data_IF_184806099323
#
_entry.id   IF_184806099323
#
_cell.length_a   1.000
_cell.length_b   1.000
_cell.length_c   1.000
_cell.angle_alpha   90.00
_cell.angle_beta   90.00
_cell.angle_gamma   90.00
#
_symmetry.space_group_name_H-M   'P 1'
#
loop_
_entity.id
_entity.type
_entity.pdbx_description
1 polymer ?
#
# COMPACT_ATOMS: atom_id res chain seq x y z
N UNK A 1 -14.86 3.56 -31.95
CA UNK A 1 -15.48 2.12 -31.46
C UNK A 1 -15.23 0.88 -32.47
N UNK A 2 -13.65 0.12 -32.36
CA UNK A 2 -13.59 -0.51 -33.89
C UNK A 2 -13.36 -1.69 -32.70
N UNK A 3 -13.46 -2.20 -31.70
CA UNK A 3 -13.02 -3.29 -30.80
C UNK A 3 -14.72 -4.37 -30.51
N UNK A 4 -14.36 -5.15 -31.59
CA UNK A 4 -15.99 -6.23 -31.36
C UNK A 4 -16.36 -6.44 -30.07
N UNK A 5 -17.71 -6.56 -30.01
CA UNK A 5 -18.39 -6.74 -28.74
C UNK A 5 -18.27 -7.89 -27.95
N UNK A 6 -18.00 -7.58 -26.34
CA UNK A 6 -17.76 -8.57 -25.69
C UNK A 6 -18.59 -9.77 -25.40
N UNK A 7 -17.79 -10.75 -25.83
CA UNK A 7 -18.51 -12.47 -24.90
C UNK A 7 -18.52 -12.53 -23.42
N UNK A 8 -19.19 -12.89 -23.22
CA UNK A 8 -20.58 -13.13 -21.87
C UNK A 8 -19.18 -14.26 -21.26
N UNK A 9 -19.12 -14.72 -21.86
CA UNK A 9 -18.70 -16.81 -21.35
C UNK A 9 -17.58 -16.94 -21.05
N UNK A 10 -16.47 -15.93 -22.16
CA UNK A 10 -14.79 -15.62 -21.58
C UNK A 10 -14.48 -14.31 -21.29
N UNK A 11 -15.05 -13.53 -21.45
CA UNK A 11 -14.51 -12.25 -20.83
C UNK A 11 -15.70 -12.01 -19.74
N UNK A 12 -15.01 -12.50 -19.02
CA UNK A 12 -15.76 -11.97 -17.36
C UNK A 12 -14.60 -10.97 -16.81
N UNK A 13 -15.64 -9.83 -15.70
CA UNK A 13 -15.18 -8.89 -15.82
C UNK A 13 -13.93 -8.81 -14.64
N UNK A 14 -13.99 -10.23 -14.06
CA UNK A 14 -13.17 -10.15 -12.64
C UNK A 14 -12.61 -11.72 -13.14
N UNK A 15 -11.32 -11.62 -13.80
CA UNK A 15 -10.96 -12.85 -14.38
C UNK A 15 -9.65 -13.52 -13.21
N UNK A 16 -9.31 -14.55 -14.02
CA UNK A 16 -8.21 -15.38 -12.78
C UNK A 16 -6.91 -14.38 -12.94
N UNK A 17 -6.81 -14.03 -13.72
CA UNK A 17 -5.79 -12.96 -14.55
C UNK A 17 -5.21 -11.85 -13.59
N UNK A 18 -6.36 -11.04 -13.22
CA UNK A 18 -7.12 -9.90 -12.58
C UNK A 18 -6.31 -10.58 -10.99
N UNK A 19 -7.02 -11.56 -10.93
CA UNK A 19 -6.58 -11.91 -9.14
C UNK A 19 -4.99 -11.96 -9.13
N UNK A 20 -3.88 -12.91 -9.95
CA UNK A 20 -2.41 -12.89 -10.04
C UNK A 20 -2.21 -11.29 -9.86
N UNK A 21 -2.49 -11.03 -10.76
CA UNK A 21 -2.28 -9.34 -10.72
C UNK A 21 -2.41 -8.58 -9.54
N UNK A 22 -3.25 -8.35 -8.60
CA UNK A 22 -3.60 -7.77 -7.45
C UNK A 22 -3.73 -7.91 -6.47
N UNK A 23 -3.17 -9.54 -6.02
CA UNK A 23 -2.93 -10.36 -4.94
C UNK A 23 -1.45 -10.85 -4.83
N UNK A 24 -0.99 -11.25 -6.18
CA UNK A 24 0.21 -11.87 -6.18
C UNK A 24 1.49 -10.93 -6.70
N UNK A 25 0.70 -9.93 -7.57
CA UNK A 25 2.18 -8.94 -7.62
C UNK A 25 1.98 -7.34 -7.00
N UNK A 26 0.71 -6.99 -6.89
CA UNK A 26 0.27 -5.98 -6.18
C UNK A 26 0.39 -5.88 -4.55
N UNK A 27 -0.56 -6.78 -3.99
CA UNK A 27 -0.75 -6.95 -2.80
C UNK A 27 0.94 -7.84 -2.02
N UNK A 28 1.32 -8.83 -2.63
CA UNK A 28 2.59 -9.09 -2.39
C UNK A 28 3.68 -8.03 -2.33
N UNK A 29 3.72 -6.98 -3.49
CA UNK A 29 4.72 -5.95 -2.70
C UNK A 29 4.05 -5.06 -1.52
N UNK A 30 2.98 -4.60 -1.45
CA UNK A 30 2.54 -3.78 -0.50
C UNK A 30 2.39 -4.38 0.89
N UNK A 31 2.18 -5.62 1.23
CA UNK A 31 2.44 -6.49 2.27
C UNK A 31 3.36 -5.90 3.13
N UNK A 32 4.70 -6.90 2.29
CA UNK A 32 5.87 -6.87 3.08
C UNK A 32 6.85 -5.57 3.10
N UNK A 33 6.59 -4.45 2.58
CA UNK A 33 7.13 -3.68 2.74
C UNK A 33 6.34 -2.68 4.14
N UNK A 34 4.72 -2.14 4.06
CA UNK A 34 4.31 -2.20 5.02
C UNK A 34 4.82 -2.88 6.37
N UNK A 35 4.92 -4.53 6.46
CA UNK A 35 5.35 -5.07 7.24
C UNK A 35 6.62 -4.79 7.73
N UNK A 36 7.57 -4.26 6.54
CA UNK A 36 9.13 -4.12 7.15
C UNK A 36 9.05 -2.44 7.83
N UNK A 37 8.25 -1.48 8.08
CA UNK A 37 7.88 -0.42 8.37
C UNK A 37 7.65 -0.55 9.66
N UNK A 38 7.02 -1.78 9.91
CA UNK A 38 6.52 -2.08 11.95
C UNK A 38 7.85 -2.65 12.11
N UNK A 39 8.42 -3.51 11.49
CA UNK A 39 10.07 -4.12 11.89
C UNK A 39 11.07 -3.10 12.38
N UNK A 40 11.29 -2.05 11.14
CA UNK A 40 11.99 -1.16 11.46
C UNK A 40 11.38 -0.40 12.69
N UNK A 41 10.29 0.00 13.20
CA UNK A 41 9.98 0.56 14.41
C UNK A 41 10.35 0.03 15.43
N UNK A 42 10.06 -0.99 15.41
CA UNK A 42 10.34 -2.29 16.44
C UNK A 42 11.57 -2.07 16.55
N UNK A 43 12.69 -2.18 15.61
CA UNK A 43 14.04 -2.28 16.08
C UNK A 43 14.53 -1.37 16.60
N UNK A 44 13.81 0.27 16.04
CA UNK A 44 14.02 1.19 16.91
C UNK A 44 14.21 1.62 17.98
N UNK A 45 12.64 0.47 18.71
CA UNK A 45 12.19 0.73 20.08
C UNK A 45 13.36 -0.24 20.72
N UNK A 46 14.58 -0.94 20.09
CA UNK A 46 15.79 -2.21 20.88
C UNK A 46 14.94 -3.46 21.02
N UNK A 47 13.90 -3.76 20.47
CA UNK A 47 13.00 -5.19 19.95
C UNK A 47 13.24 -5.68 18.36
N UNK A 48 14.27 -6.46 18.46
CA UNK A 48 15.01 -7.20 17.49
C UNK A 48 13.65 -7.71 16.73
N UNK A 49 13.78 -7.99 15.02
CA UNK A 49 12.65 -9.52 14.90
C UNK A 49 12.52 -10.74 15.13
N UNK A 50 13.42 -11.27 15.94
CA UNK A 50 13.43 -12.17 16.60
C UNK A 50 12.33 -12.57 17.91
N UNK A 51 12.61 -10.92 18.36
CA UNK A 51 11.83 -10.65 19.85
C UNK A 51 11.03 -10.81 19.88
N UNK A 52 9.83 -10.38 18.72
CA UNK A 52 8.37 -9.60 18.23
C UNK A 52 7.92 -11.12 17.81
N UNK A 53 8.79 -11.83 17.14
CA UNK A 53 7.92 -13.17 16.33
C UNK A 53 7.57 -14.24 17.52
N UNK A 54 6.18 -14.94 16.98
CA UNK A 54 6.09 -15.97 18.10
C UNK A 54 5.71 -15.61 19.23
N UNK A 55 5.69 -14.16 19.80
CA UNK A 55 5.83 -13.88 21.26
C UNK A 55 4.79 -13.77 21.92
N UNK A 56 3.75 -14.24 21.26
CA UNK A 56 2.30 -14.21 22.00
C UNK A 56 2.40 -14.66 23.63
N UNK A 57 2.53 -15.94 24.19
CA UNK A 57 2.66 -16.19 25.10
C UNK A 57 3.65 -15.44 26.14
N UNK A 58 4.81 -14.70 25.35
CA UNK A 58 5.66 -14.25 26.28
C UNK A 58 5.44 -12.57 26.40
N UNK A 59 4.52 -12.09 25.64
CA UNK A 59 4.22 -10.56 25.85
C UNK A 59 3.46 -10.20 26.40
N UNK A 60 3.72 -10.48 27.88
CA UNK A 60 3.62 -10.03 29.17
C UNK A 60 4.31 -8.83 30.26
N UNK A 61 4.09 -8.48 31.05
CA UNK A 61 4.49 -7.17 31.94
C UNK A 61 5.84 -7.90 32.03
N UNK A 62 7.21 -6.78 31.98
CA UNK A 62 8.43 -7.51 32.06
C UNK A 62 9.04 -7.75 30.88
N UNK A 63 8.72 -8.25 30.14
CA UNK A 63 8.97 -8.67 28.36
C UNK A 63 10.35 -7.60 28.00
N UNK A 64 12.02 -8.48 27.88
CA UNK A 64 13.11 -6.99 27.81
C UNK A 64 13.02 -5.97 28.56
N UNK A 65 12.49 -6.66 29.33
CA UNK A 65 12.53 -4.86 30.26
C UNK A 65 11.68 -3.43 30.30
N UNK A 66 10.26 -4.07 29.63
CA UNK A 66 9.70 -3.11 29.17
C UNK A 66 8.10 -3.67 30.48
N UNK A 67 6.84 -2.69 30.31
CA UNK A 67 5.96 -2.61 30.94
C UNK A 67 5.13 -2.87 29.77
N UNK A 68 4.18 -3.86 30.03
CA UNK A 68 2.94 -4.45 29.43
C UNK A 68 2.55 -2.85 28.58
N UNK A 69 2.24 -1.87 29.63
CA UNK A 69 1.74 -0.34 28.86
C UNK A 69 2.63 -0.02 27.61
N UNK A 70 3.82 0.04 27.73
CA UNK A 70 4.65 0.26 27.15
C UNK A 70 4.46 -0.02 25.79
N UNK A 71 4.77 -1.87 25.77
CA UNK A 71 4.60 -2.65 24.97
C UNK A 71 3.43 -2.47 24.12
N UNK A 72 2.30 -1.85 24.62
CA UNK A 72 0.97 -1.95 23.52
C UNK A 72 1.10 -0.85 23.15
N UNK A 73 1.56 0.14 23.77
CA UNK A 73 1.89 1.88 22.94
C UNK A 73 3.07 1.36 21.72
N UNK A 74 3.98 0.62 21.98
CA UNK A 74 5.02 0.44 20.60
C UNK A 74 3.83 -0.47 19.48
N UNK A 75 3.19 -1.50 20.11
CA UNK A 75 2.38 -2.04 18.68
C UNK A 75 1.23 -0.92 17.91
N UNK A 76 0.52 -0.33 19.17
CA UNK A 76 0.09 0.62 18.49
C UNK A 76 0.44 1.92 17.37
N UNK A 77 1.75 2.18 17.79
CA UNK A 77 2.38 3.08 16.73
C UNK A 77 3.03 2.71 15.31
N UNK A 78 3.40 0.96 15.31
CA UNK A 78 3.56 0.57 14.63
C UNK A 78 2.27 0.16 13.95
N UNK A 79 1.46 0.07 14.63
CA UNK A 79 -0.01 -0.26 13.41
C UNK A 79 -0.25 0.92 12.80
N UNK A 80 -0.14 2.26 13.52
CA UNK A 80 -0.32 3.69 12.66
C UNK A 80 0.51 3.49 11.55
N UNK A 81 1.78 3.58 11.60
CA UNK A 81 2.72 3.28 10.85
C UNK A 81 2.41 1.87 9.63
N UNK A 82 1.99 1.29 10.22
CA UNK A 82 1.87 0.15 9.06
C UNK A 82 0.32 0.85 8.15
N UNK A 83 -0.97 0.90 8.56
CA UNK A 83 -1.66 2.01 8.04
C UNK A 83 -1.03 3.48 7.07
N UNK A 84 -0.87 4.01 7.50
CA UNK A 84 -0.18 5.10 7.06
C UNK A 84 0.92 5.02 5.37
N UNK A 85 1.74 4.02 5.94
CA UNK A 85 2.08 3.35 4.76
C UNK A 85 1.34 2.40 3.87
N UNK A 86 0.62 1.64 3.87
CA UNK A 86 -0.81 0.90 3.04
C UNK A 86 -1.47 2.46 2.41
N UNK A 87 -1.39 3.60 3.13
CA UNK A 87 -2.15 4.27 2.91
C UNK A 87 -1.70 5.25 1.58
N UNK A 88 0.04 5.56 1.85
CA UNK A 88 0.29 5.85 0.68
C UNK A 88 0.47 4.96 -0.65
N UNK A 89 0.98 3.86 -0.43
CA UNK A 89 1.30 2.50 -0.96
C UNK A 89 -0.24 2.52 -2.11
N UNK A 90 -0.94 2.64 -1.70
CA UNK A 90 -2.64 2.78 -2.51
C UNK A 90 -2.44 3.88 -3.66
N UNK A 91 -2.11 5.23 -3.59
CA UNK A 91 -1.52 5.67 -4.46
C UNK A 91 -1.01 5.52 -6.05
N UNK A 92 -0.01 4.50 -5.42
CA UNK A 92 0.73 3.61 -6.30
C UNK A 92 0.20 2.41 -6.73
N UNK A 93 -1.05 1.70 -6.22
CA UNK A 93 -1.73 1.04 -6.89
C UNK A 93 -3.11 1.52 -7.76
N UNK A 94 -3.27 2.98 -7.48
CA UNK A 94 -4.87 3.25 -7.89
C UNK A 94 -4.32 4.06 -9.35
N UNK A 95 -2.89 4.80 -9.26
CA UNK A 95 -2.04 4.97 -10.46
C UNK A 95 -1.90 3.48 -11.36
N UNK A 96 -1.58 2.42 -11.14
CA UNK A 96 -1.05 1.41 -11.59
C UNK A 96 -2.15 1.04 -12.44
N UNK A 97 -3.25 0.94 -12.22
CA UNK A 97 -4.88 -0.14 -12.28
C UNK A 97 -5.48 1.15 -13.31
N UNK A 98 -5.18 2.04 -13.04
CA UNK A 98 -5.85 3.43 -14.16
C UNK A 98 -5.14 2.40 -15.49
N UNK A 99 -4.16 2.52 -15.61
CA UNK A 99 -4.23 2.12 -17.40
C UNK A 99 -3.62 0.31 -17.45
N UNK A 100 -4.35 -0.41 -17.94
CA UNK A 100 -3.99 -2.45 -18.21
C UNK A 100 -2.86 -2.01 -19.29
N UNK A 101 -2.33 -1.55 -20.45
CA UNK A 101 -1.56 -1.41 -21.29
C UNK A 101 -1.27 -0.11 -22.03
N UNK A 102 -1.88 0.87 -21.26
CA UNK A 102 -0.71 2.06 -21.19
C UNK A 102 -0.01 2.37 -20.75
N UNK A 103 1.01 3.19 -20.67
CA UNK A 103 1.86 3.58 -20.15
C UNK A 103 1.44 5.06 -19.31
N UNK A 104 1.92 5.06 -17.97
CA UNK A 104 1.49 6.33 -17.04
C UNK A 104 1.82 7.92 -17.59
N UNK A 105 3.15 7.58 -18.54
CA UNK A 105 3.55 8.70 -19.40
C UNK A 105 2.93 9.16 -20.55
N UNK A 106 2.18 8.42 -21.51
CA UNK A 106 1.51 8.70 -22.39
C UNK A 106 0.14 8.85 -21.81
N UNK A 107 -0.48 9.06 -21.20
CA UNK A 107 -1.68 8.57 -20.58
C UNK A 107 -1.39 9.45 -19.33
N UNK A 108 -1.15 10.76 -19.40
CA UNK A 108 -0.70 11.55 -18.23
C UNK A 108 -2.29 11.72 -16.95
N UNK A 109 -2.14 11.84 -16.02
CA UNK A 109 -3.38 12.30 -15.29
C UNK A 109 -3.68 13.38 -15.11
N UNK A 110 -2.73 14.85 -15.47
CA UNK A 110 -2.52 16.02 -15.20
C UNK A 110 -3.43 16.66 -16.04
N UNK A 111 -2.90 16.57 -17.40
CA UNK A 111 -2.88 17.15 -18.68
C UNK A 111 -3.82 16.61 -19.86
N UNK A 112 -4.50 16.78 -20.50
CA UNK A 112 -5.06 16.31 -21.74
C UNK A 112 -6.28 15.42 -22.04
N UNK A 113 -6.54 14.93 -22.80
CA UNK A 113 -7.71 14.60 -23.34
C UNK A 113 -8.50 13.25 -22.31
N UNK A 114 -7.19 12.43 -21.62
CA UNK A 114 -7.46 11.42 -20.23
C UNK A 114 -7.37 12.00 -19.49
N UNK A 115 -7.90 13.25 -19.41
CA UNK A 115 -7.59 13.85 -17.46
C UNK A 115 -8.75 13.24 -16.96
N UNK A 116 -8.44 13.04 -15.70
CA UNK A 116 -9.35 12.39 -14.67
C UNK A 116 -9.26 13.32 -13.10
N UNK A 117 -9.44 14.27 -13.18
CA UNK A 117 -9.44 15.29 -11.66
C UNK A 117 -9.88 15.29 -10.47
N UNK A 118 -10.88 14.08 -10.74
CA UNK A 118 -11.16 13.09 -9.53
C UNK A 118 -10.25 12.24 -8.86
N UNK A 119 -9.51 11.72 -9.48
CA UNK A 119 -8.36 11.10 -8.96
C UNK A 119 -7.63 11.74 -7.64
N UNK A 120 -6.78 12.87 -8.57
CA UNK A 120 -5.85 13.67 -7.24
C UNK A 120 -6.90 14.40 -5.98
N UNK A 121 -7.85 14.40 -6.36
CA UNK A 121 -8.85 15.17 -5.40
C UNK A 121 -8.98 14.11 -4.29
N UNK A 122 -9.50 12.85 -4.69
CA UNK A 122 -9.38 11.54 -4.20
C UNK A 122 -8.12 10.75 -3.04
N UNK A 123 -7.25 11.24 -3.79
CA UNK A 123 -5.94 11.04 -3.28
C UNK A 123 -5.88 12.06 -1.87
N UNK A 124 -6.27 13.14 -1.93
CA UNK A 124 -5.97 14.11 -1.07
C UNK A 124 -7.10 14.21 -0.14
N UNK A 125 -8.35 13.01 -0.60
CA UNK A 125 -8.92 13.24 0.23
C UNK A 125 -8.76 12.26 1.01
N UNK A 126 -8.59 10.73 0.75
CA UNK A 126 -7.44 10.20 1.55
C UNK A 126 -6.33 10.33 2.18
N UNK A 127 -6.04 11.21 1.80
CA UNK A 127 -5.02 11.77 3.14
C UNK A 127 -4.87 12.69 4.05
N UNK A 128 -6.41 13.21 3.62
CA UNK A 128 -6.82 13.74 4.94
C UNK A 128 -7.42 13.34 6.00
N UNK A 129 -8.35 12.06 5.46
CA UNK A 129 -8.95 10.83 6.45
C UNK A 129 -7.77 10.38 7.17
N UNK A 130 -6.18 9.91 6.94
CA UNK A 130 -5.43 9.41 7.17
C UNK A 130 -4.95 10.49 8.68
N UNK A 131 -4.84 11.32 8.28
CA UNK A 131 -4.39 12.72 8.98
C UNK A 131 -5.56 12.53 10.42
N UNK A 132 -6.69 12.79 9.97
CA UNK A 132 -7.83 12.74 11.09
C UNK A 132 -7.76 11.64 11.93
N UNK A 133 -7.70 10.37 11.07
CA UNK A 133 -8.26 9.13 11.64
C UNK A 133 -6.62 9.11 12.69
N UNK A 134 -5.40 9.47 12.97
CA UNK A 134 -3.87 9.80 13.12
C UNK A 134 -4.13 10.39 14.52
N UNK A 135 -5.03 11.85 14.17
CA UNK A 135 -4.83 12.92 15.29
C UNK A 135 -5.87 13.81 15.62
N UNK A 136 -7.18 12.76 15.02
CA UNK A 136 -8.01 13.12 15.92
C UNK A 136 -8.78 12.41 17.19
N UNK A 137 -9.14 13.76 18.51
CA UNK A 137 -8.88 12.91 19.60
C UNK A 137 -9.61 11.82 20.19
N UNK A 138 -10.92 12.03 19.80
CA UNK A 138 -12.14 11.02 19.66
C UNK A 138 -12.05 9.85 18.91
N UNK A 139 -10.63 9.76 17.47
CA UNK A 139 -10.67 8.42 17.05
C UNK A 139 -9.22 7.74 17.53
N UNK A 140 -8.41 8.36 18.52
CA UNK A 140 -7.36 8.30 18.99
C UNK A 140 -7.58 7.21 20.15
N UNK A 141 -9.22 7.99 21.12
CA UNK A 141 -9.64 6.83 22.25
C UNK A 141 -10.25 5.72 21.48
N UNK A 142 -10.94 5.64 20.62
CA UNK A 142 -11.67 4.71 20.37
C UNK A 142 -10.73 3.57 19.68
N UNK A 143 -10.26 4.13 18.82
CA UNK A 143 -9.57 3.08 17.69
C UNK A 143 -7.51 2.83 18.18
N UNK A 144 -7.63 3.23 19.56
CA UNK A 144 -6.29 3.70 19.62
C UNK A 144 -5.16 3.98 18.93
N UNK A 145 -5.71 4.99 17.98
CA UNK A 145 -4.42 5.68 17.41
C UNK A 145 -3.42 6.72 18.10
N UNK A 146 -2.24 6.26 17.43
CA UNK A 146 -0.93 7.21 18.23
C UNK A 146 -0.52 8.15 17.02
N UNK A 147 -0.02 9.33 17.42
CA UNK A 147 1.04 9.99 16.43
C UNK A 147 2.40 9.41 16.25
N UNK A 148 2.22 9.17 15.25
CA UNK A 148 4.08 8.72 14.21
C UNK A 148 4.78 9.75 14.30
N UNK A 149 5.99 9.31 14.35
CA UNK A 149 7.33 9.83 13.96
C UNK A 149 7.44 10.47 12.76
N UNK A 150 7.53 11.55 12.71
CA UNK A 150 7.74 12.38 11.11
C UNK A 150 8.59 11.34 9.88
N UNK A 151 9.76 10.68 10.73
CA UNK A 151 10.34 10.11 9.56
C UNK A 151 9.93 8.90 8.89
N UNK A 152 8.62 8.11 9.54
CA UNK A 152 8.06 7.25 8.90
C UNK A 152 6.95 7.75 7.63
N UNK A 153 6.51 9.57 8.05
CA UNK A 153 5.77 9.69 6.62
C UNK A 153 6.34 9.86 5.72
N UNK A 154 8.00 10.35 5.39
CA UNK A 154 9.31 10.29 4.31
C UNK A 154 9.33 8.88 4.05
N UNK A 155 9.87 8.22 4.81
CA UNK A 155 9.60 6.70 4.05
C UNK A 155 8.75 6.09 3.08
N UNK A 156 7.33 6.22 3.65
CA UNK A 156 6.21 5.81 3.50
C UNK A 156 5.63 6.63 2.12
N UNK A 157 6.28 7.46 1.93
CA UNK A 157 6.03 8.20 0.29
C UNK A 157 6.78 7.79 -0.53
N UNK A 158 8.11 7.01 -0.67
CA UNK A 158 8.95 6.48 -1.41
C UNK A 158 8.77 4.84 -1.72
N UNK A 159 7.99 4.19 -0.85
CA UNK A 159 7.18 3.40 -1.56
C UNK A 159 6.35 3.28 -2.90
N UNK A 160 5.08 3.91 -3.17
CA UNK A 160 4.08 4.37 -4.26
C UNK A 160 4.68 4.22 -5.62
N UNK A 161 6.39 4.85 -5.32
CA UNK A 161 7.13 5.33 -6.67
C UNK A 161 7.46 3.53 -7.27
N UNK A 162 8.05 2.83 -6.12
CA UNK A 162 8.34 1.48 -6.19
C UNK A 162 7.22 0.03 -7.09
N UNK A 163 6.48 0.58 -6.57
CA UNK A 163 4.73 0.25 -7.32
C UNK A 163 5.21 0.30 -8.49
N UNK A 164 4.88 2.02 -8.82
CA UNK A 164 4.69 2.47 -10.34
C UNK A 164 5.52 2.05 -11.10
N UNK A 165 7.03 1.99 -10.84
CA UNK A 165 8.10 1.69 -11.60
C UNK A 165 7.89 0.13 -11.96
N UNK A 166 7.78 -1.10 -10.66
CA UNK A 166 6.80 -2.13 -11.30
C UNK A 166 5.95 -2.35 -12.18
N UNK A 167 5.10 -1.29 -12.30
CA UNK A 167 4.43 -1.56 -13.33
C UNK A 167 4.30 -1.30 -14.08
N UNK A 168 4.81 -0.28 -14.51
CA UNK A 168 5.15 0.18 -15.95
C UNK A 168 6.33 -0.70 -16.66
N UNK A 169 7.34 -1.42 -16.01
CA UNK A 169 8.11 -2.08 -16.24
C UNK A 169 6.97 -3.11 -17.00
N UNK A 170 6.40 -3.91 -15.81
CA UNK A 170 5.04 -4.70 -16.49
C UNK A 170 4.58 -4.48 -17.80
N UNK A 171 3.88 -3.41 -18.01
CA UNK A 171 3.59 -2.72 -19.19
C UNK A 171 4.19 -2.79 -20.52
N UNK A 172 5.16 -2.51 -20.21
CA UNK A 172 6.68 -2.37 -21.17
C UNK A 172 6.88 -3.77 -21.61
N UNK A 173 7.07 -4.60 -20.57
CA UNK A 173 7.31 -6.47 -21.25
C UNK A 173 5.86 -6.59 -21.44
N UNK A 174 4.68 -6.30 -21.59
CA UNK A 174 3.17 -6.65 -22.91
C UNK A 174 3.31 -5.92 -23.68
N UNK A 175 3.87 -4.93 -23.74
CA UNK A 175 3.95 -3.86 -25.27
C UNK A 175 5.20 -4.69 -25.87
N UNK A 176 6.23 -5.21 -25.33
CA UNK A 176 7.64 -5.60 -26.41
C UNK A 176 6.91 -6.91 -26.83
N UNK A 177 6.37 -7.94 -25.83
CA UNK A 177 5.66 -9.25 -26.28
C UNK A 177 4.20 -9.40 -26.36
N UNK A 178 4.00 -9.19 -27.38
CA UNK A 178 2.28 -8.93 -27.10
C UNK A 178 1.77 -10.64 -27.45
N UNK A 179 2.74 -11.53 -28.00
CA UNK A 179 2.42 -13.02 -28.34
C UNK A 179 2.76 -13.62 -27.02
N UNK A 180 3.50 -13.22 -25.83
CA UNK A 180 4.01 -13.63 -24.82
C UNK A 180 2.59 -13.42 -24.21
N UNK A 181 1.65 -14.75 -23.66
CA UNK A 181 0.48 -14.65 -22.27
C UNK A 181 1.25 -14.34 -20.97
N UNK A 182 1.87 -13.36 -20.98
CA UNK A 182 2.01 -12.63 -20.23
C UNK A 182 1.10 -12.95 -19.10
N UNK A 183 1.03 -13.50 -17.63
CA UNK A 183 0.07 -13.20 -17.05
C UNK A 183 -0.29 -12.71 -15.95
N UNK A 184 0.46 -11.40 -16.31
CA UNK A 184 0.76 -9.98 -15.38
C UNK A 184 0.33 -8.97 -16.31
#
# INVERSE_FOLDING_TARGET
>A
MSRKPRNARTDRLADWRLFVQVYLFIGLMMWPSAMGMWFLYMSQQGLAFRDVILVYNKWQNGWKGYSIDQLDYFVRVGQCIYYVTLVFMQYGGLLAVRNRRVSILQSNPLWGPRQNLVVPCGMVATALIAVINLYGPGLQHVFGTTPIPGMFWGLSFCFPVVILVMDELRKLIVRTYPKSGAIL
#
